data_IF_247164358304
#
_entry.id   IF_247164358304
#
_cell.length_a   1.000
_cell.length_b   1.000
_cell.length_c   1.000
_cell.angle_alpha   90.00
_cell.angle_beta   90.00
_cell.angle_gamma   90.00
#
_symmetry.space_group_name_H-M   'P 1'
#
loop_
_entity.id
_entity.type
_entity.pdbx_description
1 polymer ?
#
# COMPACT_ATOMS: atom_id res chain seq x y z
N UNK A 1 9.72 38.45 -1.31
CA UNK A 1 10.42 37.20 -0.47
C UNK A 1 9.23 37.04 0.41
N UNK A 2 8.09 36.13 -0.29
CA UNK A 2 7.75 35.58 0.78
C UNK A 2 6.70 34.95 0.23
N UNK A 3 7.18 33.67 0.15
CA UNK A 3 6.17 32.49 0.27
C UNK A 3 5.53 32.26 1.31
N UNK A 4 4.58 32.29 1.87
CA UNK A 4 3.86 32.84 3.15
C UNK A 4 2.86 31.95 2.97
N UNK A 5 2.37 31.02 2.29
CA UNK A 5 1.09 30.48 2.10
C UNK A 5 0.67 29.50 1.21
N UNK A 6 0.89 28.16 2.10
CA UNK A 6 0.45 26.76 1.85
C UNK A 6 -0.75 27.01 2.15
N UNK A 7 -1.20 27.39 2.61
CA UNK A 7 -2.76 28.42 3.24
C UNK A 7 -3.16 29.04 1.84
N UNK A 8 -2.61 29.46 1.28
CA UNK A 8 -3.54 30.36 -0.34
C UNK A 8 -3.42 29.27 -1.15
N UNK A 9 -2.73 27.90 -1.35
CA UNK A 9 -2.22 26.86 -2.21
C UNK A 9 -3.81 26.20 -1.87
N UNK A 10 -3.95 26.15 -0.35
CA UNK A 10 -5.23 25.31 -0.53
C UNK A 10 -6.39 26.06 -0.14
N UNK A 11 -6.10 27.61 0.34
CA UNK A 11 -7.05 28.83 -0.27
C UNK A 11 -7.88 28.52 -1.47
N UNK A 12 -7.21 28.44 -2.73
CA UNK A 12 -7.47 28.22 -4.28
C UNK A 12 -8.59 27.11 -4.87
N UNK A 13 -8.90 26.51 -3.27
CA UNK A 13 -10.28 26.11 -3.16
C UNK A 13 -10.58 24.47 -3.93
N UNK A 14 -10.44 24.65 -5.32
CA UNK A 14 -10.00 22.78 -6.00
C UNK A 14 -9.06 22.18 -6.28
N UNK A 15 -7.60 22.71 -6.49
CA UNK A 15 -6.73 21.90 -6.73
C UNK A 15 -6.05 21.38 -5.73
N UNK A 16 -5.92 22.33 -4.59
CA UNK A 16 -5.15 21.13 -3.51
C UNK A 16 -5.87 20.30 -3.09
N UNK A 17 -6.80 20.06 -3.62
CA UNK A 17 -7.53 18.58 -2.96
C UNK A 17 -7.47 17.09 -4.36
N UNK A 18 -7.81 17.94 -5.27
CA UNK A 18 -6.91 17.27 -6.36
C UNK A 18 -5.45 16.41 -6.27
N UNK A 19 -4.27 17.65 -5.99
CA UNK A 19 -3.29 17.10 -5.19
C UNK A 19 -2.96 16.12 -4.29
N UNK A 20 -3.68 16.76 -3.55
CA UNK A 20 -3.18 15.69 -2.14
C UNK A 20 -3.93 14.59 -2.37
N UNK A 21 -4.98 14.70 -3.35
CA UNK A 21 -6.02 13.01 -3.53
C UNK A 21 -5.78 11.99 -4.34
N UNK A 22 -4.83 12.23 -5.41
CA UNK A 22 -3.87 11.89 -6.47
C UNK A 22 -2.95 11.45 -5.69
N UNK A 23 -2.11 12.42 -4.75
CA UNK A 23 -0.49 11.49 -4.08
C UNK A 23 -1.44 10.42 -3.16
N UNK A 24 -2.81 10.98 -2.34
CA UNK A 24 -3.04 10.10 -1.53
C UNK A 24 -3.58 8.63 -2.29
N UNK A 25 -4.22 8.37 -3.72
CA UNK A 25 -4.57 7.62 -4.31
C UNK A 25 -3.09 6.36 -4.46
N UNK A 26 -2.25 7.11 -4.71
CA UNK A 26 -0.53 6.57 -5.50
C UNK A 26 0.11 5.90 -4.26
N UNK A 27 -0.02 6.94 -2.93
CA UNK A 27 0.40 6.13 -1.63
C UNK A 27 -0.56 5.12 -1.33
N UNK A 28 -1.90 4.88 -1.18
CA UNK A 28 -2.83 3.70 -1.39
C UNK A 28 -2.76 2.74 -1.78
N UNK A 29 -2.23 3.04 -3.65
CA UNK A 29 -1.97 1.84 -4.36
C UNK A 29 -0.93 1.13 -4.08
N UNK A 30 0.53 1.87 -3.55
CA UNK A 30 1.65 1.77 -3.29
C UNK A 30 1.45 0.52 -2.27
N UNK A 31 0.75 1.20 -1.11
CA UNK A 31 0.35 0.51 0.55
C UNK A 31 -0.08 -0.49 -0.37
N UNK A 32 -1.49 -0.64 -0.57
CA UNK A 32 -2.03 -1.80 -1.14
C UNK A 32 -1.42 -3.04 -1.64
N UNK A 33 0.04 -2.89 -2.68
CA UNK A 33 0.65 -4.17 -3.64
C UNK A 33 1.78 -4.24 -2.54
N UNK A 34 2.12 -3.39 -1.96
CA UNK A 34 3.01 -4.07 -0.43
C UNK A 34 2.12 -5.17 0.18
N UNK A 35 1.28 -4.68 0.94
CA UNK A 35 0.54 -5.61 1.15
C UNK A 35 -0.18 -6.35 0.98
N UNK A 36 -0.51 -7.11 -0.66
CA UNK A 36 -0.99 -7.89 -1.26
C UNK A 36 0.56 -8.68 -1.38
N UNK A 37 1.51 -8.29 -1.94
CA UNK A 37 2.75 -9.08 -1.67
C UNK A 37 3.29 -9.94 -0.59
N UNK A 38 2.88 -8.69 0.47
CA UNK A 38 3.60 -9.25 1.97
C UNK A 38 2.31 -10.83 2.03
N UNK A 39 1.05 -10.45 2.17
CA UNK A 39 0.16 -11.37 2.19
C UNK A 39 0.44 -12.42 1.23
N UNK A 40 0.52 -12.48 0.22
CA UNK A 40 1.41 -13.89 -0.94
C UNK A 40 2.25 -14.24 -0.27
N UNK A 41 3.39 -13.56 0.44
CA UNK A 41 4.68 -14.83 0.34
C UNK A 41 4.21 -15.22 2.34
N UNK A 42 3.19 -14.29 2.77
CA UNK A 42 3.16 -15.55 3.85
C UNK A 42 2.03 -16.89 3.43
N UNK A 43 1.49 -16.87 2.76
CA UNK A 43 0.35 -17.79 1.89
C UNK A 43 1.48 -18.54 1.09
N UNK A 44 2.68 -18.37 0.75
CA UNK A 44 3.53 -19.56 -0.23
C UNK A 44 4.15 -19.97 0.57
N UNK A 45 4.54 -19.48 2.02
CA UNK A 45 5.37 -20.10 3.30
C UNK A 45 4.48 -21.26 4.03
N UNK A 46 3.14 -20.70 4.28
CA UNK A 46 2.14 -21.69 4.76
C UNK A 46 1.88 -23.16 3.82
N UNK A 47 1.57 -23.00 2.85
CA UNK A 47 1.49 -23.80 1.95
C UNK A 47 2.36 -24.52 1.83
N UNK A 48 3.90 -24.19 1.46
CA UNK A 48 5.00 -25.14 1.90
C UNK A 48 5.35 -26.20 2.66
N UNK A 49 4.66 -25.39 4.13
CA UNK A 49 4.80 -26.16 5.44
C UNK A 49 3.70 -27.12 5.51
N UNK A 50 2.60 -26.90 5.01
CA UNK A 50 1.36 -27.95 5.00
C UNK A 50 1.61 -28.63 4.26
N UNK A 51 2.21 -28.98 2.94
CA UNK A 51 3.15 -29.71 1.97
C UNK A 51 3.65 -30.63 2.63
N UNK A 52 4.85 -30.40 3.42
CA UNK A 52 5.91 -31.29 3.95
C UNK A 52 4.63 -32.40 4.98
N UNK A 53 4.28 -31.28 5.89
CA UNK A 53 3.66 -32.23 6.80
C UNK A 53 2.65 -33.15 6.23
N UNK A 54 2.18 -33.17 5.15
CA UNK A 54 1.09 -33.85 4.99
C UNK A 54 2.39 -35.45 3.62
N UNK A 55 3.69 -35.04 3.23
CA UNK A 55 3.97 -36.23 2.55
C UNK A 55 4.84 -36.73 3.88
N UNK A 56 5.05 -36.10 4.90
CA UNK A 56 5.42 -36.29 6.64
C UNK A 56 4.64 -37.48 7.20
N UNK A 57 3.05 -37.11 6.62
CA UNK A 57 2.30 -37.93 7.85
C UNK A 57 1.71 -39.02 6.81
N UNK A 58 2.41 -39.03 4.84
CA UNK A 58 2.03 -40.68 4.78
C UNK A 58 3.47 -41.58 4.34
N UNK A 59 4.62 -41.34 4.98
CA UNK A 59 5.37 -41.89 5.19
C UNK A 59 5.47 -43.15 6.53
#
# INVERSE_FOLDING_TARGET
MQWNSVSEFFAMGGYAFYVWGSFGVTAAVMGIETLVIRRQRQELLRNLRNELLSEGASS
#
